data_IF_539502828373
#
_entry.id   IF_539502828373
#
_cell.length_a   1.000
_cell.length_b   1.000
_cell.length_c   1.000
_cell.angle_alpha   90.00
_cell.angle_beta   90.00
_cell.angle_gamma   90.00
#
_symmetry.space_group_name_H-M   'P 1'
#
loop_
_entity.id
_entity.type
_entity.pdbx_description
1 polymer ?
#
# COMPACT_ATOMS: atom_id res chain seq x y z
N UNK A 1 49.17 33.12 67.22
CA UNK A 1 48.97 34.49 66.21
C UNK A 1 49.42 33.97 64.70
N UNK A 2 48.07 34.37 64.05
CA UNK A 2 48.38 34.10 62.32
C UNK A 2 47.61 32.70 61.91
N UNK A 3 47.15 32.15 61.34
CA UNK A 3 45.76 33.00 60.01
C UNK A 3 46.92 33.01 58.44
N UNK A 4 45.73 31.62 57.89
CA UNK A 4 45.95 31.61 56.43
C UNK A 4 46.91 30.60 56.09
N UNK A 5 46.55 29.14 55.40
CA UNK A 5 45.28 29.37 54.65
C UNK A 5 45.46 27.94 52.84
N UNK A 6 44.70 27.60 53.03
CA UNK A 6 44.30 26.91 51.31
C UNK A 6 45.15 25.91 50.12
N UNK A 7 44.70 24.87 50.23
CA UNK A 7 44.01 24.32 48.69
C UNK A 7 45.53 23.43 48.29
N UNK A 8 45.01 22.40 47.70
CA UNK A 8 45.34 21.63 46.38
C UNK A 8 46.53 21.13 46.09
N UNK A 9 46.81 19.80 46.31
CA UNK A 9 47.23 19.24 44.88
C UNK A 9 46.74 17.73 45.21
N UNK A 10 46.20 17.39 44.08
CA UNK A 10 45.89 15.51 43.62
C UNK A 10 45.54 16.06 42.39
N UNK A 11 46.66 15.45 41.57
CA UNK A 11 46.46 15.61 39.91
C UNK A 11 46.90 13.70 40.00
N UNK A 12 45.71 13.17 39.59
CA UNK A 12 46.10 11.37 39.21
C UNK A 12 44.90 11.87 37.47
N UNK A 13 44.90 11.68 36.59
CA UNK A 13 44.29 11.05 35.42
C UNK A 13 44.35 9.64 35.51
N UNK A 14 42.95 9.03 35.47
CA UNK A 14 42.80 7.63 34.71
C UNK A 14 42.06 7.84 34.08
N UNK A 15 41.71 7.16 32.66
CA UNK A 15 40.63 6.74 31.71
C UNK A 15 39.89 7.09 31.42
N UNK A 16 39.81 8.09 30.67
CA UNK A 16 38.53 8.05 29.52
C UNK A 16 38.16 6.59 28.24
N UNK A 17 36.88 6.30 29.72
CA UNK A 17 36.47 5.23 28.76
C UNK A 17 35.09 5.77 28.32
N UNK A 18 34.62 6.55 27.46
CA UNK A 18 33.40 6.92 26.80
C UNK A 18 33.00 5.96 26.03
N UNK A 19 31.87 5.23 26.92
CA UNK A 19 31.39 4.25 26.30
C UNK A 19 29.90 5.39 25.33
N UNK A 20 30.65 5.01 24.20
CA UNK A 20 29.84 5.51 23.07
C UNK A 20 28.72 4.48 23.35
N UNK A 21 27.45 4.85 23.65
CA UNK A 21 26.16 4.20 23.56
C UNK A 21 26.43 3.98 21.93
N UNK A 22 26.16 2.31 21.11
CA UNK A 22 25.65 2.51 19.69
C UNK A 22 24.86 3.66 19.71
N UNK A 23 24.97 4.69 18.66
CA UNK A 23 23.91 5.02 18.06
C UNK A 23 22.43 4.12 17.51
N UNK A 24 21.24 4.72 18.19
CA UNK A 24 20.42 4.35 17.58
C UNK A 24 20.37 3.93 15.91
N UNK A 25 20.52 2.87 15.57
CA UNK A 25 20.38 2.44 14.12
C UNK A 25 18.72 2.83 14.16
N UNK A 26 19.08 4.30 13.13
CA UNK A 26 18.04 4.24 12.77
C UNK A 26 17.51 3.53 11.68
N UNK A 27 16.98 2.55 11.90
CA UNK A 27 16.04 1.52 10.97
C UNK A 27 15.56 2.87 10.17
N UNK A 28 16.29 3.04 8.96
CA UNK A 28 15.22 3.61 7.67
C UNK A 28 14.16 2.00 7.21
N UNK A 29 13.18 2.17 8.40
CA UNK A 29 12.20 0.83 7.89
C UNK A 29 11.07 1.82 7.68
N UNK A 30 10.68 1.07 6.30
CA UNK A 30 8.86 2.22 5.84
C UNK A 30 8.13 2.39 7.01
N UNK A 31 7.83 3.21 7.64
CA UNK A 31 6.66 2.83 8.77
C UNK A 31 5.84 2.65 7.75
N UNK A 32 4.98 1.63 8.31
CA UNK A 32 3.37 1.69 7.92
C UNK A 32 2.66 2.36 7.43
N UNK A 33 2.58 3.17 8.33
CA UNK A 33 1.88 4.71 7.55
C UNK A 33 2.11 5.51 6.56
N UNK A 34 3.43 5.61 6.25
CA UNK A 34 4.27 6.15 5.10
C UNK A 34 3.50 4.99 3.65
N UNK A 35 3.86 3.79 3.52
CA UNK A 35 3.03 3.28 2.59
C UNK A 35 1.87 3.20 2.42
N UNK A 36 1.00 3.68 3.42
CA UNK A 36 -0.50 4.52 3.33
C UNK A 36 -1.03 5.24 2.43
N UNK A 37 0.78 6.04 1.91
CA UNK A 37 0.58 7.39 1.81
C UNK A 37 0.90 7.22 0.02
N UNK A 38 1.42 6.09 -0.33
CA UNK A 38 2.28 6.02 -1.37
C UNK A 38 1.59 5.77 -2.83
N UNK A 39 -0.10 6.23 -2.97
CA UNK A 39 -0.54 6.24 -3.69
C UNK A 39 -0.44 4.94 -5.10
N UNK A 40 0.00 3.77 -4.73
CA UNK A 40 0.85 2.00 -5.25
C UNK A 40 -0.29 2.11 -6.54
N UNK A 41 -1.77 2.21 -6.30
CA UNK A 41 -2.72 1.95 -7.67
C UNK A 41 -2.83 3.44 -8.39
N UNK A 42 -2.21 3.15 -9.27
CA UNK A 42 -2.43 4.45 -10.65
C UNK A 42 -3.54 4.56 -11.28
N UNK A 43 -4.21 3.36 -12.04
CA UNK A 43 -4.97 3.27 -12.78
C UNK A 43 -6.05 2.29 -12.41
N UNK A 44 -7.26 2.17 -12.49
CA UNK A 44 -8.02 0.68 -12.59
C UNK A 44 -8.96 0.84 -13.83
N UNK A 45 -8.91 -0.41 -15.00
CA UNK A 45 -9.60 -0.69 -15.30
C UNK A 45 -10.95 -1.93 -14.91
N UNK A 46 -11.86 -1.45 -15.35
CA UNK A 46 -13.13 -2.48 -15.15
C UNK A 46 -13.89 -2.71 -16.59
N UNK A 47 -13.90 -4.17 -16.53
CA UNK A 47 -14.67 -4.93 -17.83
C UNK A 47 -15.40 -5.52 -17.38
N UNK A 48 -16.97 -4.85 -18.19
CA UNK A 48 -18.03 -5.55 -18.13
C UNK A 48 -18.11 -6.40 -19.19
N UNK A 49 -19.28 -7.43 -19.49
CA UNK A 49 -19.65 -8.17 -20.44
C UNK A 49 -20.92 -8.34 -19.45
N UNK A 50 -21.78 -8.75 -21.15
CA UNK A 50 -22.96 -9.00 -20.71
C UNK A 50 -23.98 -9.95 -19.81
N UNK A 51 -22.69 -10.59 -19.31
CA UNK A 51 -22.80 -11.53 -18.50
C UNK A 51 -23.12 -10.75 -16.98
N UNK A 52 -21.79 -10.02 -17.30
CA UNK A 52 -22.08 -8.87 -15.86
C UNK A 52 -23.46 -8.28 -15.25
N UNK A 53 -24.44 -7.78 -16.31
CA UNK A 53 -25.29 -7.64 -16.03
C UNK A 53 -26.64 -8.30 -15.43
N UNK A 54 -25.95 -9.58 -15.52
CA UNK A 54 -27.03 -10.46 -14.91
C UNK A 54 -26.49 -11.45 -14.04
N UNK A 55 -25.19 -11.70 -13.91
CA UNK A 55 -24.21 -12.06 -12.48
C UNK A 55 -23.17 -11.19 -11.99
N UNK A 56 -23.64 -10.19 -11.67
CA UNK A 56 -23.43 -9.05 -11.06
C UNK A 56 -21.20 -9.43 -10.82
N UNK A 57 -20.88 -10.10 -11.93
CA UNK A 57 -19.37 -10.18 -11.73
C UNK A 57 -18.84 -9.55 -13.25
N UNK A 58 -17.44 -9.10 -12.51
CA UNK A 58 -17.01 -8.03 -13.39
C UNK A 58 -15.71 -9.15 -13.42
N UNK A 59 -14.42 -8.31 -14.71
CA UNK A 59 -13.21 -8.64 -14.63
C UNK A 59 -12.35 -7.13 -14.26
N UNK A 60 -11.84 -7.19 -13.59
CA UNK A 60 -10.59 -6.06 -13.01
C UNK A 60 -8.98 -5.90 -13.57
N UNK A 61 -8.59 -5.06 -13.91
CA UNK A 61 -7.07 -5.19 -14.53
C UNK A 61 -6.78 -3.40 -13.69
N UNK A 62 -5.75 -3.76 -12.88
CA UNK A 62 -5.04 -2.17 -12.28
C UNK A 62 -3.96 -1.99 -12.66
N UNK A 63 -3.16 -0.83 -13.05
CA UNK A 63 -1.67 -0.60 -12.69
C UNK A 63 -0.98 -0.34 -11.31
N UNK A 64 0.07 -1.05 -10.53
CA UNK A 64 0.73 -0.85 -10.08
C UNK A 64 2.23 -0.20 -9.81
N UNK A 65 2.66 1.04 -9.36
CA UNK A 65 3.60 1.88 -9.32
C UNK A 65 4.23 1.53 -7.96
N UNK A 66 5.49 1.03 -8.12
CA UNK A 66 6.57 0.80 -6.86
C UNK A 66 7.61 2.19 -7.03
N UNK A 67 6.89 2.92 -5.76
CA UNK A 67 8.00 4.42 -5.42
C UNK A 67 9.03 4.02 -5.17
N UNK A 68 9.50 2.40 -4.33
CA UNK A 68 10.10 2.46 -3.59
C UNK A 68 11.70 2.33 -3.80
N UNK A 69 12.87 2.14 -3.04
CA UNK A 69 13.95 1.45 -3.76
C UNK A 69 14.10 -0.04 -3.35
N UNK A 70 13.00 -0.55 -3.28
CA UNK A 70 12.98 -1.85 -2.82
C UNK A 70 12.03 -3.02 -4.04
N UNK A 71 11.89 -3.94 -4.44
CA UNK A 71 10.72 -4.73 -5.21
C UNK A 71 10.21 -4.73 -4.07
N UNK A 72 8.25 -4.44 -4.43
CA UNK A 72 7.35 -4.92 -3.97
C UNK A 72 6.91 -6.52 -4.31
N UNK A 73 6.67 -7.70 -3.83
CA UNK A 73 6.24 -8.57 -3.98
C UNK A 73 4.68 -8.16 -3.66
N UNK A 74 3.67 -8.99 -4.18
CA UNK A 74 2.57 -8.86 -3.92
C UNK A 74 1.90 -10.48 -3.94
N UNK A 75 1.56 -11.14 -2.69
CA UNK A 75 0.96 -12.53 -2.50
C UNK A 75 -0.73 -12.70 -2.84
N UNK A 76 -1.33 -11.76 -1.95
CA UNK A 76 -2.92 -11.32 -1.85
C UNK A 76 -3.01 -10.26 -1.76
N UNK A 77 -4.09 -9.96 -2.53
CA UNK A 77 -5.01 -8.60 -2.40
C UNK A 77 -6.54 -9.25 -1.94
N UNK A 78 -6.70 -8.06 -1.16
CA UNK A 78 -8.21 -8.29 -0.97
C UNK A 78 -8.66 -6.50 -0.59
N UNK A 79 -9.71 -6.49 -1.80
CA UNK A 79 -9.77 -4.64 -1.84
C UNK A 79 -11.41 -4.68 -1.79
N UNK A 80 -11.81 -3.91 -1.60
CA UNK A 80 -13.39 -2.58 -1.58
C UNK A 80 -13.09 -1.47 -2.34
N UNK A 81 -14.03 -1.50 -3.31
CA UNK A 81 -13.66 -0.26 -4.08
C UNK A 81 -15.42 0.95 -3.91
N UNK A 82 -15.23 1.72 -2.82
CA UNK A 82 -16.24 2.63 -2.91
C UNK A 82 -16.59 3.89 -3.38
N UNK A 83 -17.62 4.42 -3.79
CA UNK A 83 -17.35 6.22 -4.17
C UNK A 83 -18.84 6.70 -2.99
N UNK A 84 -18.08 7.32 -2.82
CA UNK A 84 -18.90 8.77 -1.70
C UNK A 84 -19.49 7.75 -0.81
N UNK A 85 -18.39 7.34 0.01
CA UNK A 85 -18.70 5.91 0.93
C UNK A 85 -19.71 4.65 0.54
N UNK A 86 -19.97 4.39 -0.29
CA UNK A 86 -20.65 3.67 -0.98
C UNK A 86 -20.01 2.52 -1.84
N UNK A 87 -19.79 1.08 -1.13
CA UNK A 87 -19.00 0.08 -1.62
C UNK A 87 -20.30 -0.47 -3.08
N UNK A 88 -18.75 -0.80 -4.23
CA UNK A 88 -20.10 -0.99 -5.52
C UNK A 88 -19.08 -1.71 -5.91
N UNK A 89 -17.76 -2.22 -5.47
CA UNK A 89 -16.65 -3.58 -5.74
C UNK A 89 -16.42 -4.49 -4.72
N UNK A 90 -16.15 -5.23 -4.89
CA UNK A 90 -15.51 -6.17 -3.59
C UNK A 90 -14.82 -7.26 -4.20
N UNK A 91 -13.13 -8.09 -3.94
CA UNK A 91 -12.74 -8.51 -4.62
C UNK A 91 -11.49 -9.48 -3.67
N UNK A 92 -11.21 -10.75 -3.96
CA UNK A 92 -9.85 -11.00 -3.15
C UNK A 92 -9.27 -12.03 -4.49
N UNK A 93 -7.61 -11.66 -4.64
CA UNK A 93 -6.75 -12.52 -5.28
C UNK A 93 -5.75 -12.58 -4.65
N UNK A 94 -5.36 -14.33 -5.23
CA UNK A 94 -4.22 -14.47 -4.57
C UNK A 94 -3.40 -14.98 -5.96
N UNK A 95 -2.02 -14.27 -5.96
CA UNK A 95 -1.28 -14.48 -7.13
C UNK A 95 -0.57 -15.90 -6.92
N UNK A 96 -0.38 -16.28 -8.04
CA UNK A 96 0.41 -17.59 -7.89
C UNK A 96 1.34 -17.44 -9.49
N UNK A 97 2.25 -17.81 -9.19
CA UNK A 97 3.79 -17.30 -8.03
C UNK A 97 3.68 -15.94 -8.03
N UNK A 98 4.05 -14.98 -7.02
CA UNK A 98 4.48 -14.12 -6.41
C UNK A 98 3.84 -13.08 -7.74
N UNK A 99 3.43 -11.75 -7.14
CA UNK A 99 3.54 -10.61 -8.13
C UNK A 99 4.48 -9.86 -8.02
N UNK A 100 5.57 -10.05 -8.64
CA UNK A 100 6.91 -8.94 -8.21
C UNK A 100 7.10 -7.54 -9.32
N UNK A 101 6.80 -6.26 -8.53
CA UNK A 101 7.11 -4.91 -9.38
C UNK A 101 8.57 -4.23 -8.49
N UNK A 102 9.37 -4.52 -9.75
CA UNK A 102 10.72 -3.82 -9.50
C UNK A 102 10.73 -2.09 -8.97
N UNK A 103 11.61 -1.49 -8.56
CA UNK A 103 11.74 -0.24 -7.77
C UNK A 103 11.71 0.12 -9.05
N UNK A 104 10.72 1.63 -8.96
CA UNK A 104 10.44 2.70 -9.85
C UNK A 104 9.85 2.64 -10.95
N UNK A 105 8.81 0.91 -10.93
CA UNK A 105 8.00 0.50 -12.16
C UNK A 105 7.14 0.09 -12.02
N UNK A 106 6.04 0.42 -13.10
CA UNK A 106 4.79 0.31 -13.55
C UNK A 106 4.19 -0.78 -13.73
N UNK A 107 3.36 -1.67 -13.51
CA UNK A 107 3.35 -3.01 -13.88
C UNK A 107 1.61 -3.20 -14.06
N UNK A 108 0.97 -3.44 -14.94
CA UNK A 108 -0.12 -4.48 -14.65
C UNK A 108 -0.71 -5.71 -14.45
N UNK A 109 -1.52 -5.65 -13.37
CA UNK A 109 -1.99 -6.94 -12.55
C UNK A 109 -2.42 -7.97 -13.62
N UNK A 110 -2.78 -7.75 -15.17
CA UNK A 110 -3.21 -8.60 -15.78
C UNK A 110 -4.74 -8.32 -14.98
N UNK A 111 -5.84 -8.99 -15.50
CA UNK A 111 -6.81 -9.13 -15.90
C UNK A 111 -7.52 -10.03 -14.72
N UNK A 112 -8.15 -9.71 -13.51
CA UNK A 112 -8.64 -10.11 -12.18
C UNK A 112 -10.20 -10.68 -12.60
N UNK A 113 -10.61 -11.65 -12.42
CA UNK A 113 -12.14 -11.87 -12.91
C UNK A 113 -12.96 -12.00 -11.86
N UNK A 114 -13.76 -12.18 -11.53
CA UNK A 114 -15.02 -12.60 -10.48
C UNK A 114 -14.80 -11.37 -9.69
N UNK A 115 -15.19 -10.30 -10.02
CA UNK A 115 -15.16 -9.38 -8.81
C UNK A 115 -16.63 -8.91 -9.09
N UNK A 116 -16.85 -8.98 -7.70
CA UNK A 116 -18.45 -9.04 -7.20
C UNK A 116 -18.83 -7.56 -7.18
N UNK A 117 -19.70 -7.03 -7.79
CA UNK A 117 -20.50 -6.11 -7.86
C UNK A 117 -21.98 -6.05 -6.64
N UNK A 118 -21.62 -5.31 -5.67
CA UNK A 118 -22.20 -5.53 -4.71
C UNK A 118 -23.47 -4.99 -4.74
N UNK A 119 -23.28 -3.42 -5.45
CA UNK A 119 -24.82 -2.46 -5.84
C UNK A 119 -25.73 -3.21 -7.31
N UNK A 120 -25.28 -4.68 -7.55
CA UNK A 120 -25.40 -4.97 -8.80
C UNK A 120 -24.92 -4.31 -9.95
N UNK A 121 -24.91 -5.16 -11.23
CA UNK A 121 -24.58 -4.25 -12.36
C UNK A 121 -24.93 -3.15 -12.52
N UNK A 122 -26.29 -3.11 -12.93
CA UNK A 122 -27.40 -1.91 -13.00
C UNK A 122 -27.09 -0.91 -12.25
N UNK A 123 -26.90 -0.78 -10.76
CA UNK A 123 -26.71 0.33 -10.22
C UNK A 123 -25.02 0.91 -10.09
N UNK A 124 -23.93 -0.21 -10.71
CA UNK A 124 -22.97 0.35 -10.71
C UNK A 124 -22.74 0.94 -12.32
N UNK A 125 -23.70 0.98 -13.06
CA UNK A 125 -23.17 1.33 -14.49
C UNK A 125 -23.36 3.51 -14.29
N UNK A 126 -24.49 3.55 -13.11
CA UNK A 126 -24.92 5.08 -12.60
C UNK A 126 -23.31 5.72 -11.96
N UNK A 127 -22.31 4.67 -11.78
CA UNK A 127 -20.90 5.22 -11.44
C UNK A 127 -19.64 5.77 -12.22
N UNK A 128 -20.25 4.67 -13.97
CA UNK A 128 -19.06 4.77 -14.77
C UNK A 128 -18.98 6.59 -15.14
N UNK A 129 -20.05 7.29 -15.49
CA UNK A 129 -19.47 9.06 -15.38
C UNK A 129 -18.57 9.11 -14.66
N UNK A 130 -18.70 8.69 -13.23
CA UNK A 130 -17.72 9.38 -12.04
C UNK A 130 -16.27 9.54 -12.67
N UNK A 131 -15.89 8.09 -13.26
CA UNK A 131 -14.55 7.95 -13.53
C UNK A 131 -13.72 7.80 -12.66
N UNK A 132 -14.09 7.39 -11.04
CA UNK A 132 -12.91 7.43 -10.05
C UNK A 132 -13.78 6.49 -9.05
N UNK A 133 -12.64 5.46 -8.90
CA UNK A 133 -13.52 5.15 -6.90
C UNK A 133 -12.14 5.23 -5.79
N UNK A 134 -12.56 4.95 -4.77
CA UNK A 134 -11.65 5.10 -3.49
C UNK A 134 -11.56 3.43 -3.31
N UNK A 135 -10.56 3.54 -3.01
CA UNK A 135 -10.23 2.53 -2.74
C UNK A 135 -9.95 1.85 -0.83
N UNK A 136 -9.94 0.79 -0.54
CA UNK A 136 -9.65 0.10 0.40
C UNK A 136 -9.49 -1.10 0.37
N UNK A 137 -8.40 -1.24 0.71
CA UNK A 137 -7.25 -2.69 0.83
C UNK A 137 -7.51 -3.25 2.22
N UNK A 138 -7.42 -4.19 2.28
CA UNK A 138 -7.12 -4.93 3.76
C UNK A 138 -5.90 -5.88 3.63
N UNK A 139 -5.25 -6.60 3.27
CA UNK A 139 -4.54 -6.70 2.81
C UNK A 139 -3.41 -7.36 1.81
N UNK A 140 -2.06 -6.34 2.19
CA UNK A 140 -1.16 -6.57 0.52
C UNK A 140 -0.02 -7.37 1.53
N UNK A 141 0.37 -8.66 1.19
CA UNK A 141 1.86 -9.16 2.02
C UNK A 141 3.12 -9.04 1.07
N UNK A 142 3.97 -8.16 1.41
CA UNK A 142 5.54 -8.16 0.51
C UNK A 142 6.24 -8.96 1.04
N UNK A 143 6.98 -9.61 0.35
CA UNK A 143 7.51 -10.71 1.24
C UNK A 143 9.22 -10.45 0.99
N UNK A 144 10.29 -9.22 0.85
CA UNK A 144 11.75 -8.80 1.29
C UNK A 144 11.70 -8.63 2.73
N UNK A 145 10.21 -8.44 2.80
CA UNK A 145 10.28 -8.56 4.76
C UNK A 145 8.90 -8.49 4.33
N UNK A 146 7.98 -9.70 4.91
CA UNK A 146 6.21 -9.73 5.41
C UNK A 146 5.93 -8.95 6.43
N UNK A 147 5.71 -7.75 5.97
CA UNK A 147 4.80 -6.57 6.12
C UNK A 147 3.87 -7.03 5.92
N UNK A 148 2.35 -7.22 6.24
CA UNK A 148 1.24 -6.91 6.24
C UNK A 148 1.04 -5.66 5.76
N UNK A 149 0.59 -4.84 4.82
CA UNK A 149 0.45 -3.74 4.75
C UNK A 149 -1.70 -3.90 4.65
N UNK A 150 -2.09 -3.58 6.04
CA UNK A 150 -3.59 -3.18 5.96
C UNK A 150 -4.03 -1.94 5.76
N UNK A 151 -5.38 -1.68 5.56
CA UNK A 151 -6.05 -0.44 6.06
C UNK A 151 -5.04 0.41 4.47
N UNK A 152 -4.22 -0.02 3.14
CA UNK A 152 -4.22 1.04 2.14
C UNK A 152 -5.55 1.39 1.86
N UNK A 153 -5.36 2.60 2.13
CA UNK A 153 -6.73 3.96 1.56
C UNK A 153 -6.35 4.52 0.26
N UNK A 154 -6.65 4.21 -1.06
CA UNK A 154 -6.71 5.64 -1.88
C UNK A 154 -7.94 6.29 -2.19
N UNK A 155 -7.95 7.44 -2.37
CA UNK A 155 -8.88 8.53 -2.45
C UNK A 155 -9.21 8.87 -4.06
N UNK A 156 -10.05 8.89 -4.92
CA UNK A 156 -10.09 9.26 -6.36
C UNK A 156 -9.36 8.37 -7.26
N UNK A 157 -8.85 6.98 -7.37
CA UNK A 157 -8.04 6.59 -7.88
C UNK A 157 -8.79 6.82 -9.18
N UNK A 158 -8.16 7.24 -10.52
CA UNK A 158 -8.77 7.08 -11.88
C UNK A 158 -9.27 5.84 -12.21
N UNK A 159 -10.81 5.55 -12.98
CA UNK A 159 -10.95 4.34 -13.18
C UNK A 159 -11.61 4.07 -14.36
N UNK A 160 -11.36 3.64 -15.26
CA UNK A 160 -11.86 3.25 -17.01
C UNK A 160 -12.79 2.26 -16.77
N UNK A 161 -13.71 2.49 -17.36
CA UNK A 161 -14.56 1.43 -17.59
C UNK A 161 -15.14 0.87 -19.08
N UNK A 162 -14.96 -0.38 -19.15
CA UNK A 162 -15.35 -0.80 -20.71
C UNK A 162 -16.02 -1.70 -20.86
N UNK A 163 -16.55 -1.77 -21.88
CA UNK A 163 -17.91 -2.25 -22.34
C UNK A 163 -17.74 -4.00 -23.20
N UNK A 164 -17.39 -4.51 -23.16
CA UNK A 164 -16.94 -5.92 -23.78
C UNK A 164 -18.15 -6.61 -24.23
N UNK A 165 -19.05 -6.31 -24.86
CA UNK A 165 -20.37 -6.80 -25.99
C UNK A 165 -20.19 -8.06 -26.83
N UNK A 166 -18.98 -8.52 -26.70
CA UNK A 166 -18.90 -9.10 -28.16
C UNK A 166 -19.60 -10.78 -27.85
#
# INVERSE_FOLDING_TARGET
MLFQAWFALFLSTFFTGAWSSPAPVVERGLQLGDLIKLNLVTKINAILTLDSLTNNLISVNFDIHNPLLLPLAIQKISTQASLNGTVYATFTHTFSPLYVINPGKTVNSGNISNVLLVQGAFNSLDIIPAGILDIKNDVVLIEIVPIPINGLKQASVPTAYSLNLA
#
